data_IF_592161501397
#
_entry.id   IF_592161501397
#
_cell.length_a   1.000
_cell.length_b   1.000
_cell.length_c   1.000
_cell.angle_alpha   90.00
_cell.angle_beta   90.00
_cell.angle_gamma   90.00
#
_symmetry.space_group_name_H-M   'P 1'
#
loop_
_entity.id
_entity.type
_entity.pdbx_description
1 polymer ?
#
# COMPACT_ATOMS: atom_id res chain seq x y z
N UNK A 1 -12.98 -3.66 7.57
CA UNK A 1 -12.12 -1.85 8.38
C UNK A 1 -10.50 -3.10 8.42
N UNK A 2 -9.86 -2.20 8.11
CA UNK A 2 -8.42 -2.70 8.56
C UNK A 2 -8.49 -1.70 9.43
N UNK A 3 -7.63 -2.37 10.81
CA UNK A 3 -7.22 -1.63 11.28
C UNK A 3 -5.28 -1.42 11.78
N UNK A 4 -5.35 -0.15 10.96
CA UNK A 4 -4.14 0.23 10.14
C UNK A 4 -2.56 0.48 11.49
N UNK A 5 -3.38 0.49 12.62
CA UNK A 5 -2.46 0.47 13.99
C UNK A 5 -2.01 -0.65 14.24
N UNK A 6 -3.26 -1.75 14.37
CA UNK A 6 -3.15 -2.96 14.51
C UNK A 6 -1.61 -3.94 13.43
N UNK A 7 -2.27 -3.62 12.30
CA UNK A 7 -1.17 -4.02 10.93
C UNK A 7 -0.07 -3.46 11.45
N UNK A 8 0.32 -2.41 11.62
CA UNK A 8 1.25 -1.61 11.69
C UNK A 8 2.51 -2.50 13.03
N UNK A 9 1.79 -2.71 14.36
CA UNK A 9 2.02 -2.86 15.00
C UNK A 9 2.66 -3.99 15.10
N UNK A 10 1.84 -5.41 13.85
CA UNK A 10 2.42 -6.65 13.65
C UNK A 10 3.19 -6.80 13.00
N UNK A 11 3.86 -5.69 11.90
CA UNK A 11 4.57 -5.71 10.93
C UNK A 11 5.76 -5.33 11.53
N UNK A 12 5.93 -4.55 12.68
CA UNK A 12 7.13 -3.75 13.23
C UNK A 12 7.88 -4.71 13.95
N UNK A 13 7.23 -5.75 14.90
CA UNK A 13 7.11 -6.99 15.55
C UNK A 13 7.89 -7.75 14.69
N UNK A 14 7.22 -8.39 13.24
CA UNK A 14 7.86 -9.33 12.42
C UNK A 14 9.02 -8.69 12.04
N UNK A 15 9.01 -7.06 11.24
CA UNK A 15 11.10 -6.97 11.02
C UNK A 15 12.02 -6.72 12.47
N UNK A 16 11.40 -6.52 13.33
CA UNK A 16 12.06 -6.35 14.53
C UNK A 16 12.91 -7.65 15.13
N UNK A 17 12.04 -9.11 14.91
CA UNK A 17 12.39 -10.57 14.91
C UNK A 17 13.34 -11.07 13.82
N UNK A 18 13.32 -10.43 12.92
CA UNK A 18 13.94 -10.33 11.25
C UNK A 18 13.41 -11.65 10.50
N UNK A 19 11.60 -11.24 10.72
CA UNK A 19 11.15 -12.33 9.96
C UNK A 19 10.63 -11.53 8.60
N UNK A 20 10.56 -10.06 8.56
CA UNK A 20 10.46 -9.77 7.50
C UNK A 20 11.31 -8.71 7.01
N UNK A 21 11.74 -8.33 6.22
CA UNK A 21 13.10 -7.57 5.49
C UNK A 21 12.61 -6.19 6.04
N UNK A 22 13.33 -5.35 6.54
CA UNK A 22 13.47 -3.81 6.56
C UNK A 22 12.30 -2.57 5.60
N UNK A 23 12.26 -3.47 4.44
CA UNK A 23 11.54 -2.72 3.46
C UNK A 23 10.05 -2.68 3.93
N UNK A 24 9.42 -3.53 4.48
CA UNK A 24 8.49 -3.49 4.96
C UNK A 24 8.08 -2.56 6.39
N UNK A 25 8.81 -2.36 6.85
CA UNK A 25 8.85 -1.42 8.05
C UNK A 25 8.86 0.46 7.65
N UNK A 26 9.24 0.20 6.40
CA UNK A 26 9.57 1.45 5.88
C UNK A 26 8.10 1.78 4.71
N UNK A 27 7.62 0.80 3.96
CA UNK A 27 6.55 0.44 3.42
C UNK A 27 5.42 1.17 4.51
N UNK A 28 5.23 0.27 5.81
CA UNK A 28 3.81 0.43 7.09
C UNK A 28 4.37 1.73 7.18
N UNK A 29 5.28 2.42 7.61
CA UNK A 29 5.18 4.48 7.91
C UNK A 29 4.86 4.75 6.97
N UNK A 30 4.97 4.66 6.10
CA UNK A 30 4.35 5.35 4.44
C UNK A 30 2.81 5.18 3.78
N UNK A 31 2.64 4.12 4.91
CA UNK A 31 1.00 3.53 5.22
C UNK A 31 0.47 4.49 5.94
N UNK A 32 1.11 4.35 7.07
CA UNK A 32 0.64 5.28 8.38
C UNK A 32 0.42 6.63 7.89
N UNK A 33 1.64 7.28 7.41
CA UNK A 33 1.64 8.53 7.43
C UNK A 33 0.12 9.53 6.48
N UNK A 34 0.24 8.48 5.07
CA UNK A 34 -1.03 8.29 4.26
C UNK A 34 -2.43 8.33 4.51
N UNK A 35 -2.87 7.38 5.86
CA UNK A 35 -4.08 7.41 6.67
C UNK A 35 -4.18 8.21 7.40
N UNK A 36 -3.05 9.23 8.03
CA UNK A 36 -3.67 10.42 8.89
C UNK A 36 -3.68 11.60 7.71
N UNK A 37 -2.72 11.53 6.44
CA UNK A 37 -3.40 12.78 5.95
C UNK A 37 -3.68 12.29 4.25
N UNK A 38 -3.98 11.43 3.87
CA UNK A 38 -4.62 11.29 2.81
C UNK A 38 -6.22 10.57 3.02
N UNK A 39 -7.39 11.33 2.85
CA UNK A 39 -8.79 11.03 3.42
C UNK A 39 -9.36 9.97 2.28
N UNK A 40 -9.04 9.55 1.17
CA UNK A 40 -9.10 8.82 0.20
C UNK A 40 -8.81 7.34 0.85
N UNK A 41 -7.75 7.62 0.99
CA UNK A 41 -6.84 6.27 1.76
C UNK A 41 -7.26 5.78 3.02
N UNK A 42 -7.79 6.65 3.90
CA UNK A 42 -8.48 6.81 4.82
C UNK A 42 -9.23 6.42 4.81
N UNK A 43 -10.23 6.01 4.09
CA UNK A 43 -11.98 5.82 3.24
C UNK A 43 -11.99 4.44 2.87
N UNK A 44 -10.73 4.77 1.95
CA UNK A 44 -10.32 2.44 1.20
C UNK A 44 -9.82 1.69 2.85
N UNK A 45 -9.17 2.09 3.24
CA UNK A 45 -8.48 1.58 4.34
C UNK A 45 -9.72 0.64 5.60
N UNK A 46 -10.39 1.43 5.51
CA UNK A 46 -11.68 1.31 6.53
C UNK A 46 -12.53 0.61 5.38
N UNK A 47 -12.71 0.57 4.66
CA UNK A 47 -13.57 -0.12 3.57
C UNK A 47 -13.30 -1.80 3.37
N UNK A 48 -11.58 -1.87 3.74
CA UNK A 48 -11.18 -3.33 3.11
C UNK A 48 -10.58 -3.87 4.30
N UNK A 49 -10.58 -6.00 3.99
CA UNK A 49 -9.50 -6.01 4.92
C UNK A 49 -8.64 -6.04 5.58
N UNK A 50 -7.65 -6.32 6.63
CA UNK A 50 -6.38 -6.07 7.06
C UNK A 50 -5.61 -6.75 6.14
N UNK A 51 -6.06 -7.96 5.30
CA UNK A 51 -5.36 -8.67 4.62
C UNK A 51 -5.04 -7.94 2.88
N UNK A 52 -5.80 -6.91 2.62
CA UNK A 52 -5.73 -5.84 1.18
C UNK A 52 -4.57 -5.30 1.93
N UNK A 53 -4.43 -4.57 2.92
CA UNK A 53 -3.46 -3.82 3.55
C UNK A 53 -2.07 -4.44 3.02
N UNK A 54 -2.16 -5.48 3.92
CA UNK A 54 -1.14 -6.95 3.77
C UNK A 54 -0.60 -6.80 2.25
N UNK A 55 -1.45 -7.04 1.03
CA UNK A 55 -1.10 -7.27 -0.11
C UNK A 55 -0.10 -6.11 -0.83
N UNK A 56 -0.85 -4.97 -0.24
CA UNK A 56 -0.44 -3.57 -0.57
C UNK A 56 0.82 -3.61 -0.57
N UNK A 57 1.09 -3.55 0.99
CA UNK A 57 2.37 -3.38 1.32
C UNK A 57 3.49 -4.23 1.03
N UNK A 58 3.06 -5.80 0.29
CA UNK A 58 3.65 -6.62 -0.02
C UNK A 58 4.29 -6.18 -1.73
N UNK A 59 3.07 -4.97 -2.22
CA UNK A 59 3.42 -4.90 -3.86
C UNK A 59 4.52 -3.07 -3.81
N UNK A 60 4.56 -2.77 -2.63
CA UNK A 60 5.18 -1.57 -2.22
C UNK A 60 6.68 -1.94 -2.61
N UNK A 61 6.78 -2.97 -1.46
CA UNK A 61 8.18 -3.77 -1.42
C UNK A 61 8.80 -4.14 -2.34
N UNK A 62 7.84 -4.88 -3.30
CA UNK A 62 8.44 -5.35 -4.61
C UNK A 62 8.59 -4.60 -5.76
N UNK A 63 8.16 -3.53 -5.55
CA UNK A 63 8.46 -2.17 -6.84
C UNK A 63 9.45 -1.61 -6.19
N UNK A 64 9.38 -1.23 -4.91
CA UNK A 64 10.52 -0.10 -4.36
C UNK A 64 9.65 1.47 -4.27
N UNK A 65 7.93 0.98 -4.39
CA UNK A 65 7.54 2.41 -3.88
C UNK A 65 7.05 2.74 -2.46
N UNK A 66 8.00 2.39 -1.55
CA UNK A 66 7.72 2.77 -0.19
C UNK A 66 7.64 4.19 -0.07
N UNK A 67 8.15 5.14 -0.42
CA UNK A 67 8.16 6.57 -0.92
C UNK A 67 7.76 7.36 -1.76
N UNK A 68 6.71 6.69 -2.46
CA UNK A 68 5.94 7.29 -4.06
C UNK A 68 4.72 7.47 -3.53
N UNK A 69 4.01 8.35 -3.19
CA UNK A 69 2.74 8.75 -2.79
C UNK A 69 2.00 8.73 -4.13
N UNK A 70 2.49 9.47 -5.34
CA UNK A 70 1.49 9.00 -6.32
C UNK A 70 1.45 7.76 -6.87
N UNK A 71 1.91 7.06 -6.55
CA UNK A 71 2.04 5.42 -7.01
C UNK A 71 0.85 4.88 -6.09
N UNK A 72 0.87 5.35 -4.76
CA UNK A 72 -0.38 5.09 -3.43
C UNK A 72 -1.84 5.01 -4.04
N UNK A 73 -1.25 6.64 -4.63
CA UNK A 73 -3.02 6.89 -4.67
C UNK A 73 -3.65 6.44 -5.99
N UNK A 74 -2.54 6.32 -7.24
CA UNK A 74 -3.35 5.03 -8.38
C UNK A 74 -3.57 4.35 -7.92
N UNK A 75 -2.94 3.62 -7.26
CA UNK A 75 -3.38 1.83 -7.08
C UNK A 75 -4.32 1.70 -5.93
N UNK A 76 -4.52 3.05 -5.02
CA UNK A 76 -6.33 2.86 -4.35
C UNK A 76 -7.20 2.82 -5.40
N UNK A 77 -7.28 4.46 -5.95
CA UNK A 77 -8.02 4.77 -7.25
C UNK A 77 -8.02 3.60 -8.04
N UNK A 78 -7.27 2.52 -8.34
CA UNK A 78 -7.79 1.39 -9.08
C UNK A 78 -8.24 0.30 -8.49
N UNK A 79 -8.00 0.24 -7.23
CA UNK A 79 -8.77 -0.64 -6.40
C UNK A 79 -10.00 -0.13 -5.81
N UNK A 80 -10.53 1.29 -5.24
CA UNK A 80 -11.80 1.30 -5.40
C UNK A 80 -13.04 1.83 -6.45
N UNK A 81 -12.03 1.86 -7.96
CA UNK A 81 -12.88 1.94 -9.27
C UNK A 81 -13.21 0.54 -9.76
N UNK A 82 -12.32 -0.40 -9.68
CA UNK A 82 -12.23 -1.69 -10.52
C UNK A 82 -13.34 -2.86 -9.06
N UNK A 83 -13.32 -2.42 -8.00
CA UNK A 83 -14.00 -3.11 -7.36
C UNK A 83 -13.55 -4.46 -6.91
N UNK A 84 -12.48 -4.76 -7.25
CA UNK A 84 -11.28 -5.71 -8.08
C UNK A 84 -10.12 -5.41 -7.45
N UNK A 85 -9.88 -5.74 -6.26
CA UNK A 85 -8.72 -6.41 -5.42
C UNK A 85 -8.65 -7.80 -5.50
N UNK A 86 -9.30 -8.43 -6.66
CA UNK A 86 -8.99 -10.26 -6.64
C UNK A 86 -7.76 -10.68 -6.47
N UNK A 87 -7.94 -11.81 -5.38
CA UNK A 87 -7.07 -12.42 -5.05
C UNK A 87 -5.67 -12.90 -5.27
N UNK A 88 -5.44 -12.27 -6.69
CA UNK A 88 -4.37 -13.08 -7.28
C UNK A 88 -3.18 -12.35 -7.79
N UNK A 89 -2.84 -11.22 -6.90
CA UNK A 89 -1.23 -10.50 -6.42
C UNK A 89 -0.54 -10.04 -7.58
N UNK A 90 -1.02 -9.54 -8.99
CA UNK A 90 -0.73 -8.46 -9.99
C UNK A 90 -1.67 -7.66 -10.21
N UNK A 91 -1.18 -6.47 -9.49
CA UNK A 91 -1.06 -5.04 -10.01
C UNK A 91 -0.34 -5.28 -10.42
N UNK A 92 -0.44 -5.44 -12.40
CA UNK A 92 0.02 -4.45 -12.84
C UNK A 92 -0.49 -3.15 -13.22
N UNK A 93 -0.39 -2.73 -12.48
CA UNK A 93 0.66 -1.17 -12.79
C UNK A 93 1.34 -1.14 -13.81
N UNK A 94 1.02 -1.31 -14.79
CA UNK A 94 1.89 -0.91 -16.29
C UNK A 94 2.32 0.19 -16.14
N UNK A 95 3.60 0.65 -15.97
CA UNK A 95 4.72 2.19 -16.24
C UNK A 95 4.10 2.24 -17.48
N UNK A 96 3.05 3.03 -17.52
CA UNK A 96 2.37 3.79 -19.04
C UNK A 96 1.93 5.49 -18.38
N UNK A 97 1.87 5.44 -17.09
CA UNK A 97 1.96 7.54 -16.52
C UNK A 97 3.40 7.96 -16.92
N UNK A 98 3.93 7.48 -16.65
CA UNK A 98 5.39 7.49 -16.62
C UNK A 98 6.66 8.64 -18.05
N UNK A 99 5.54 8.16 -18.69
CA UNK A 99 5.99 8.88 -20.74
C UNK A 99 5.12 9.71 -21.46
N UNK A 100 4.12 10.60 -20.48
CA UNK A 100 3.74 11.89 -20.56
C UNK A 100 3.94 12.80 -19.86
N UNK A 101 5.06 13.59 -19.62
CA UNK A 101 5.32 14.84 -18.83
C UNK A 101 7.45 14.86 -19.24
N UNK A 102 7.64 14.31 -20.59
CA UNK A 102 8.15 14.47 -21.29
C UNK A 102 8.69 14.89 -22.47
N UNK A 103 7.83 15.71 -22.89
CA UNK A 103 7.91 16.26 -24.21
C UNK A 103 7.79 17.88 -24.19
#
# INVERSE_FOLDING_TARGET
MANIQHVATRIFRHVDAGHLPAGYALAMGALVDAYDDDPDFHEWADAVPGSAVEKLMACMVRNGAWSNQEWLREYVRVCTLQGVCTLQGVCTLQGEALKESAA
#
